data_IF_058076732628
#
_entry.id   IF_058076732628
#
_cell.length_a   1.000
_cell.length_b   1.000
_cell.length_c   1.000
_cell.angle_alpha   90.00
_cell.angle_beta   90.00
_cell.angle_gamma   90.00
#
_symmetry.space_group_name_H-M   'P 1'
#
loop_
_entity.id
_entity.type
_entity.pdbx_description
1 polymer ?
#
# COMPACT_ATOMS: atom_id res chain seq x y z
N UNK A 1 18.68 -62.55 -38.97
CA UNK A 1 18.05 -62.67 -39.75
C UNK A 1 16.58 -62.02 -40.21
N UNK A 2 16.20 -60.92 -41.20
CA UNK A 2 15.33 -60.18 -41.50
C UNK A 2 14.42 -60.88 -42.29
N UNK A 3 13.05 -60.87 -41.88
CA UNK A 3 12.12 -61.02 -42.90
C UNK A 3 10.56 -60.54 -42.03
N UNK A 4 9.71 -58.99 -42.39
CA UNK A 4 9.04 -58.89 -43.94
C UNK A 4 7.64 -59.66 -43.91
N UNK A 5 6.75 -58.66 -43.98
CA UNK A 5 5.39 -58.61 -44.56
C UNK A 5 4.99 -57.93 -44.28
N UNK A 6 4.76 -56.34 -44.66
CA UNK A 6 3.98 -56.02 -45.20
C UNK A 6 2.66 -55.65 -44.87
N UNK A 7 1.92 -53.85 -44.69
CA UNK A 7 1.72 -53.33 -45.89
C UNK A 7 0.05 -53.33 -46.18
N UNK A 8 -0.17 -51.90 -45.46
CA UNK A 8 -1.55 -51.88 -46.40
C UNK A 8 -2.02 -50.17 -46.11
N UNK A 9 -1.17 -49.28 -46.87
CA UNK A 9 -1.62 -48.13 -47.37
C UNK A 9 -2.90 -47.89 -47.59
N UNK A 10 -3.78 -46.23 -46.88
CA UNK A 10 -4.86 -45.56 -47.81
C UNK A 10 -4.72 -44.27 -47.07
N UNK A 11 -4.52 -43.57 -47.72
CA UNK A 11 -4.58 -42.30 -48.02
C UNK A 11 -5.08 -41.20 -47.16
N UNK A 12 -4.37 -39.83 -46.77
CA UNK A 12 -4.87 -38.58 -46.94
C UNK A 12 -5.36 -37.80 -45.92
N UNK A 13 -5.23 -37.37 -44.98
CA UNK A 13 -5.56 -35.71 -44.29
C UNK A 13 -6.64 -34.60 -44.54
N UNK A 14 -7.12 -33.59 -44.25
CA UNK A 14 -6.77 -33.08 -42.49
C UNK A 14 -7.92 -32.13 -42.46
N UNK A 15 -7.54 -31.83 -40.72
CA UNK A 15 -8.43 -31.05 -40.14
C UNK A 15 -9.94 -31.13 -39.79
N UNK A 16 -9.96 -31.25 -38.29
CA UNK A 16 -10.88 -29.85 -37.81
C UNK A 16 -10.73 -29.60 -36.32
N UNK A 17 -10.71 -28.36 -35.86
CA UNK A 17 -10.83 -28.17 -33.89
C UNK A 17 -11.72 -28.26 -33.45
N UNK A 18 -11.17 -28.90 -31.92
CA UNK A 18 -12.08 -28.45 -31.28
C UNK A 18 -11.26 -28.45 -30.18
N UNK A 19 -11.31 -26.90 -29.49
CA UNK A 19 -10.62 -26.21 -28.04
C UNK A 19 -11.46 -27.26 -27.27
N UNK A 20 -10.37 -28.08 -26.30
CA UNK A 20 -11.27 -28.03 -25.35
C UNK A 20 -11.28 -27.81 -24.60
N UNK A 21 -13.16 -27.08 -23.44
CA UNK A 21 -13.27 -26.28 -22.42
C UNK A 21 -12.89 -26.37 -21.27
N UNK A 22 -12.05 -25.78 -20.74
CA UNK A 22 -11.26 -26.03 -18.82
C UNK A 22 -12.67 -25.84 -17.97
N UNK A 23 -12.24 -26.88 -17.03
CA UNK A 23 -13.24 -26.96 -16.57
C UNK A 23 -13.17 -25.80 -14.94
N UNK A 24 -14.68 -25.47 -14.46
CA UNK A 24 -14.60 -24.53 -13.72
C UNK A 24 -14.44 -24.81 -12.30
N UNK A 25 -13.54 -23.48 -12.11
CA UNK A 25 -12.64 -23.63 -10.39
C UNK A 25 -13.51 -24.02 -9.75
N UNK A 26 -13.21 -24.71 -8.81
CA UNK A 26 -13.85 -24.76 -7.65
C UNK A 26 -14.03 -23.75 -6.84
N UNK A 27 -15.12 -23.05 -6.61
CA UNK A 27 -15.07 -21.91 -5.30
C UNK A 27 -14.63 -22.41 -3.75
N UNK A 28 -13.17 -21.93 -3.87
CA UNK A 28 -13.03 -21.64 -2.70
C UNK A 28 -13.85 -21.21 -1.55
N UNK A 29 -14.35 -21.70 0.14
CA UNK A 29 -15.07 -20.50 0.37
C UNK A 29 -13.81 -19.18 1.14
N UNK A 30 -14.84 -18.16 1.09
CA UNK A 30 -14.20 -17.18 1.58
C UNK A 30 -13.67 -16.85 3.13
N UNK A 31 -12.90 -15.97 3.30
CA UNK A 31 -12.37 -16.38 4.56
C UNK A 31 -13.34 -15.34 5.61
N UNK A 32 -13.52 -16.25 6.71
CA UNK A 32 -14.58 -15.66 7.44
C UNK A 32 -14.03 -14.75 8.41
N UNK A 33 -13.79 -13.57 7.21
CA UNK A 33 -13.76 -11.86 8.18
C UNK A 33 -14.91 -10.91 8.17
N UNK A 34 -15.77 -11.24 8.67
CA UNK A 34 -17.07 -10.41 8.58
C UNK A 34 -16.49 -9.06 9.29
N UNK A 35 -16.10 -8.22 8.16
CA UNK A 35 -15.46 -6.63 8.12
C UNK A 35 -16.63 -6.22 7.13
N UNK A 36 -18.06 -6.04 7.54
CA UNK A 36 -18.88 -5.27 6.91
C UNK A 36 -18.24 -3.60 6.65
N UNK A 37 -17.35 -3.61 5.88
CA UNK A 37 -16.94 -2.08 5.86
C UNK A 37 -17.71 -2.53 3.67
N UNK A 38 -18.78 -2.43 4.04
CA UNK A 38 -19.23 -1.96 2.63
C UNK A 38 -18.97 -0.19 1.91
N UNK A 39 -18.17 -0.76 1.06
CA UNK A 39 -17.75 0.40 0.23
C UNK A 39 -18.88 1.30 0.05
N UNK A 40 -19.18 2.62 0.16
CA UNK A 40 -20.68 2.92 -0.45
C UNK A 40 -19.60 3.04 -1.87
N UNK A 41 -21.54 2.92 -2.64
CA UNK A 41 -21.49 3.08 -4.27
C UNK A 41 -20.40 4.34 -4.50
N UNK A 42 -19.53 4.38 -5.02
CA UNK A 42 -18.74 5.53 -5.30
C UNK A 42 -19.37 6.09 -6.67
N UNK A 43 -20.59 6.62 -6.53
CA UNK A 43 -21.55 8.03 -7.02
C UNK A 43 -21.05 9.49 -6.86
N UNK A 44 -20.13 9.37 -5.91
CA UNK A 44 -19.02 10.81 -5.91
C UNK A 44 -18.18 10.55 -7.25
N UNK A 45 -18.32 11.54 -8.10
CA UNK A 45 -18.10 12.25 -9.79
C UNK A 45 -17.02 13.10 -8.67
N UNK A 46 -15.76 12.83 -8.88
CA UNK A 46 -14.49 12.88 -8.82
C UNK A 46 -14.71 13.89 -9.90
N UNK A 47 -14.80 15.31 -9.28
CA UNK A 47 -15.07 16.80 -10.27
C UNK A 47 -13.85 17.38 -10.15
N UNK A 48 -12.25 17.42 -11.27
CA UNK A 48 -11.02 17.82 -11.05
C UNK A 48 -10.86 19.49 -10.50
N UNK A 49 -12.35 20.04 -10.25
CA UNK A 49 -12.52 21.62 -10.15
C UNK A 49 -11.58 21.45 -8.78
N UNK A 50 -10.29 21.56 -8.35
CA UNK A 50 -9.32 22.13 -7.40
C UNK A 50 -10.16 22.95 -6.52
N UNK A 51 -11.04 22.50 -5.28
CA UNK A 51 -10.88 23.75 -4.30
C UNK A 51 -9.72 23.66 -3.37
N UNK A 52 -9.15 25.22 -3.45
CA UNK A 52 -8.35 25.47 -2.88
C UNK A 52 -7.99 25.77 -1.78
N UNK A 53 -8.73 25.58 -0.65
CA UNK A 53 -9.24 25.60 0.60
C UNK A 53 -9.36 23.58 0.28
N UNK A 54 -8.93 22.96 0.81
CA UNK A 54 -8.46 21.42 1.21
C UNK A 54 -8.52 21.80 2.62
N UNK A 55 -7.69 22.61 2.77
CA UNK A 55 -7.10 22.66 4.36
C UNK A 55 -8.79 22.57 5.45
N UNK A 56 -9.53 21.46 5.94
CA UNK A 56 -10.31 21.61 6.81
C UNK A 56 -9.31 21.59 8.20
N UNK A 57 -10.05 22.89 9.02
CA UNK A 57 -9.11 23.95 9.80
C UNK A 57 -9.12 22.65 10.92
N UNK A 58 -10.46 22.12 11.20
CA UNK A 58 -10.15 21.07 12.26
C UNK A 58 -9.47 19.73 12.34
N UNK A 59 -9.14 19.32 11.21
CA UNK A 59 -8.39 17.88 10.88
C UNK A 59 -7.03 18.36 10.75
N UNK A 60 -6.13 18.28 11.79
CA UNK A 60 -4.76 18.43 12.04
C UNK A 60 -4.36 16.71 12.92
N UNK A 61 -3.41 16.56 12.33
CA UNK A 61 -2.30 15.46 13.04
C UNK A 61 -1.16 16.08 13.34
N UNK A 62 -1.23 15.67 15.14
CA UNK A 62 0.15 16.54 15.51
C UNK A 62 0.99 15.02 15.88
N UNK A 63 2.14 14.54 15.40
CA UNK A 63 2.81 13.94 15.32
C UNK A 63 4.01 14.23 16.27
N UNK A 64 4.78 13.30 16.88
CA UNK A 64 5.83 13.07 17.97
C UNK A 64 6.57 11.88 17.96
N UNK A 65 7.78 12.07 17.61
CA UNK A 65 8.79 11.04 17.40
C UNK A 65 9.43 10.67 18.28
N UNK A 66 10.05 9.86 18.41
CA UNK A 66 11.17 9.51 19.74
C UNK A 66 11.90 8.11 18.98
N UNK A 67 13.42 8.62 19.56
CA UNK A 67 13.98 7.16 19.59
C UNK A 67 14.50 6.74 20.72
N UNK A 68 14.52 5.76 21.11
CA UNK A 68 14.34 5.23 22.69
C UNK A 68 13.88 5.73 23.93
N UNK A 69 12.37 6.35 23.47
CA UNK A 69 12.21 7.08 24.24
C UNK A 69 12.61 8.62 24.25
N UNK A 70 13.20 9.28 23.36
CA UNK A 70 13.67 10.53 23.82
C UNK A 70 13.09 11.01 23.02
N UNK A 71 12.13 12.35 22.48
CA UNK A 71 11.92 13.04 21.69
C UNK A 71 12.94 13.28 20.90
N UNK A 72 12.72 13.53 19.69
CA UNK A 72 13.50 14.57 18.30
C UNK A 72 12.72 14.70 17.75
N UNK A 73 11.51 15.34 17.54
CA UNK A 73 10.10 15.72 16.33
C UNK A 73 9.22 16.00 16.94
N UNK A 74 8.91 17.05 17.05
CA UNK A 74 7.33 17.29 17.42
C UNK A 74 6.41 18.51 16.37
N UNK A 75 5.42 17.76 15.48
CA UNK A 75 5.15 18.53 14.82
C UNK A 75 3.94 18.55 14.42
N UNK A 76 2.85 19.77 14.05
CA UNK A 76 1.32 19.76 13.84
C UNK A 76 1.28 19.60 12.31
N UNK A 77 0.80 18.70 11.31
CA UNK A 77 0.09 18.65 10.02
C UNK A 77 -1.08 19.28 9.79
N UNK A 78 -1.54 20.81 9.25
CA UNK A 78 -2.58 20.88 8.89
C UNK A 78 -3.75 20.53 7.61
N UNK A 79 -2.30 19.76 6.55
CA UNK A 79 -2.61 19.48 5.53
C UNK A 79 -3.63 18.37 5.29
N UNK A 80 -4.67 18.41 4.52
CA UNK A 80 -5.91 17.38 4.78
C UNK A 80 -5.89 16.14 3.97
N UNK A 81 -4.69 16.32 2.68
CA UNK A 81 -3.83 14.50 2.70
C UNK A 81 -3.17 14.67 3.59
N UNK A 82 -3.16 14.46 4.75
CA UNK A 82 -2.19 14.53 5.89
C UNK A 82 -0.45 14.42 5.44
N UNK A 83 -0.36 13.38 6.33
CA UNK A 83 1.24 13.54 6.21
C UNK A 83 2.20 12.33 5.93
N UNK A 84 3.56 12.61 5.75
CA UNK A 84 4.32 11.27 5.08
C UNK A 84 5.13 10.88 6.12
N UNK A 85 5.63 10.12 7.09
CA UNK A 85 6.92 10.13 7.73
C UNK A 85 7.56 8.87 7.02
N UNK A 86 8.99 9.55 6.72
CA UNK A 86 10.18 9.05 6.08
C UNK A 86 11.80 9.52 6.33
N UNK A 87 12.61 8.66 5.69
CA UNK A 87 13.66 9.49 6.53
C UNK A 87 14.55 10.43 5.38
N UNK A 88 13.88 10.16 4.24
CA UNK A 88 13.77 11.18 3.08
C UNK A 88 13.13 12.04 2.72
N UNK A 89 12.62 13.02 2.12
CA UNK A 89 11.37 14.17 1.55
C UNK A 89 11.96 13.55 -0.04
N UNK A 90 10.61 13.54 -0.43
CA UNK A 90 10.38 13.28 -1.86
C UNK A 90 10.70 14.34 -2.58
N UNK A 91 11.94 14.26 -3.23
CA UNK A 91 11.99 15.46 -4.46
C UNK A 91 11.40 15.28 -5.34
N UNK A 92 10.91 16.80 -5.40
CA UNK A 92 10.02 17.56 -6.85
C UNK A 92 10.16 16.37 -8.34
N UNK A 93 11.31 15.86 -8.63
CA UNK A 93 11.51 14.77 -9.51
C UNK A 93 11.25 13.38 -9.66
N UNK A 94 10.76 12.49 -8.28
CA UNK A 94 10.29 11.98 -8.06
C UNK A 94 8.74 12.15 -8.51
N UNK A 95 7.60 12.75 -8.62
CA UNK A 95 6.75 12.94 -8.47
C UNK A 95 5.68 12.13 -9.69
N UNK A 96 5.97 11.65 -10.41
CA UNK A 96 5.32 10.77 -11.58
C UNK A 96 4.72 9.38 -10.63
N UNK A 97 5.90 8.72 -9.69
CA UNK A 97 5.02 7.15 -9.03
C UNK A 97 5.13 7.69 -7.60
N UNK A 98 5.54 8.90 -7.22
CA UNK A 98 5.38 9.41 -5.61
C UNK A 98 4.56 9.65 -5.18
N UNK A 99 3.97 9.95 -3.75
CA UNK A 99 2.92 10.50 -3.03
C UNK A 99 1.98 11.94 -3.58
N UNK A 100 1.10 11.95 -3.43
CA UNK A 100 0.25 12.96 -3.80
C UNK A 100 1.31 14.51 -3.52
N UNK A 101 1.12 15.26 -4.50
CA UNK A 101 2.08 16.51 -4.29
C UNK A 101 1.67 17.72 -3.02
N UNK A 102 0.66 17.62 -2.61
CA UNK A 102 0.16 18.45 -1.76
C UNK A 102 -0.21 17.91 0.03
N UNK A 103 0.52 16.73 -0.10
CA UNK A 103 0.94 16.17 1.36
C UNK A 103 2.12 16.43 2.05
N UNK A 104 2.15 16.77 3.57
CA UNK A 104 3.15 17.25 4.01
C UNK A 104 4.34 15.86 4.20
N UNK A 105 5.72 16.24 4.28
CA UNK A 105 6.44 15.64 4.49
C UNK A 105 7.00 15.48 5.97
N UNK A 106 7.12 14.71 6.95
CA UNK A 106 7.25 14.60 8.09
C UNK A 106 8.79 13.89 7.75
N UNK A 107 9.62 14.47 7.81
CA UNK A 107 11.67 13.92 7.79
C UNK A 107 11.59 13.11 9.28
N UNK A 108 12.53 11.82 8.96
CA UNK A 108 12.86 11.61 10.50
C UNK A 108 14.00 11.85 10.80
N UNK A 109 14.63 12.85 11.85
CA UNK A 109 15.90 13.12 12.15
C UNK A 109 16.72 12.24 11.80
N UNK A 110 18.23 13.34 11.71
CA UNK A 110 19.47 11.85 11.93
C UNK A 110 19.54 10.92 13.10
N UNK A 111 20.17 9.84 12.67
CA UNK A 111 20.00 9.15 14.08
C UNK A 111 21.35 9.57 14.70
N UNK A 112 21.23 9.66 16.23
CA UNK A 112 22.49 9.97 16.89
C UNK A 112 24.20 8.97 16.62
N UNK A 113 24.90 9.47 16.66
CA UNK A 113 25.98 9.02 16.65
C UNK A 113 26.45 7.70 17.40
N UNK A 114 26.93 6.23 16.69
CA UNK A 114 26.68 5.03 17.08
C UNK A 114 25.47 4.50 17.05
N UNK A 115 24.77 4.95 16.34
CA UNK A 115 23.00 4.23 16.82
C UNK A 115 23.24 3.23 15.14
N UNK A 116 23.99 2.58 15.11
CA UNK A 116 24.00 1.66 14.44
C UNK A 116 22.41 0.79 13.34
N UNK A 117 21.59 0.65 14.60
CA UNK A 117 20.88 -0.49 14.53
C UNK A 117 19.48 0.85 13.62
N UNK A 118 19.49 1.52 14.18
CA UNK A 118 18.93 3.21 13.73
C UNK A 118 18.61 3.44 12.58
N UNK A 119 20.09 3.76 12.00
CA UNK A 119 20.21 3.55 10.69
C UNK A 119 19.73 2.53 9.97
N UNK A 120 20.30 1.17 10.36
CA UNK A 120 19.79 0.30 9.46
C UNK A 120 18.02 0.12 9.18
N UNK A 121 17.55 0.62 10.60
CA UNK A 121 15.88 0.54 10.73
C UNK A 121 15.52 1.68 9.81
N UNK A 122 16.06 2.91 9.73
CA UNK A 122 15.80 3.94 8.73
C UNK A 122 15.46 3.26 7.57
N UNK A 123 16.79 2.72 7.04
CA UNK A 123 16.46 2.26 5.62
C UNK A 123 15.81 1.15 5.11
N UNK A 124 14.92 0.88 5.83
CA UNK A 124 13.46 0.04 5.79
C UNK A 124 12.95 0.62 5.73
N UNK A 125 12.68 2.14 6.18
CA UNK A 125 11.24 2.96 6.29
C UNK A 125 11.25 4.19 5.41
N UNK A 126 12.36 3.53 4.11
CA UNK A 126 12.22 4.67 3.01
C UNK A 126 11.08 5.03 2.10
N UNK A 127 10.41 4.44 2.06
CA UNK A 127 8.90 4.72 1.35
C UNK A 127 7.90 5.27 2.30
N UNK A 128 8.38 5.23 4.02
CA UNK A 128 7.76 5.87 4.87
C UNK A 128 6.27 5.20 4.97
N UNK A 129 4.96 6.08 5.76
CA UNK A 129 4.19 5.64 6.20
C UNK A 129 3.33 7.08 6.15
N UNK A 130 2.11 6.77 5.66
CA UNK A 130 1.34 7.90 5.21
C UNK A 130 0.26 7.82 6.48
N UNK A 131 -0.13 8.56 6.81
CA UNK A 131 -1.17 9.46 7.80
C UNK A 131 -1.79 10.50 7.35
N UNK A 132 -3.38 9.89 7.79
CA UNK A 132 -4.35 10.95 7.24
C UNK A 132 -5.58 11.22 8.25
N UNK A 133 -5.99 12.61 8.20
CA UNK A 133 -7.48 12.81 9.02
C UNK A 133 -8.84 13.03 8.02
N UNK A 134 -9.69 11.83 8.14
CA UNK A 134 -11.02 12.15 7.46
C UNK A 134 -12.32 12.13 8.30
N UNK A 135 -13.34 12.44 7.73
CA UNK A 135 -14.17 12.81 8.56
C UNK A 135 -14.38 11.14 9.88
N UNK A 136 -14.42 9.82 9.28
CA UNK A 136 -14.29 8.55 9.80
C UNK A 136 -13.73 8.61 10.65
N UNK A 137 -12.26 8.87 10.81
CA UNK A 137 -11.03 9.40 11.71
C UNK A 137 -9.67 9.38 11.24
N UNK A 138 -8.64 8.72 11.85
CA UNK A 138 -7.47 8.66 11.40
C UNK A 138 -6.93 7.55 10.65
N UNK A 139 -6.71 7.77 9.67
CA UNK A 139 -6.33 6.79 8.58
C UNK A 139 -4.68 6.45 8.67
N UNK A 140 -3.97 5.20 7.92
CA UNK A 140 -2.58 5.06 8.04
C UNK A 140 -2.43 3.90 6.86
N UNK A 141 -1.47 4.23 6.15
CA UNK A 141 -0.80 3.15 4.93
C UNK A 141 0.72 2.90 4.90
N UNK A 142 1.00 1.53 5.26
CA UNK A 142 2.24 1.85 5.15
C UNK A 142 2.56 1.38 3.74
N UNK A 143 4.07 1.92 3.59
CA UNK A 143 4.45 2.18 2.50
C UNK A 143 5.71 1.27 1.79
N UNK A 144 6.25 1.51 3.35
CA UNK A 144 8.03 1.01 3.70
C UNK A 144 8.19 -0.72 3.54
N UNK A 145 9.01 -0.68 3.58
CA UNK A 145 9.48 -2.30 4.14
C UNK A 145 9.54 -3.07 5.21
N UNK A 146 9.80 -1.78 6.42
CA UNK A 146 9.77 -2.37 7.34
C UNK A 146 8.54 -2.57 8.11
N UNK A 147 8.38 -3.58 9.15
CA UNK A 147 7.32 -3.82 9.95
C UNK A 147 6.96 -2.72 10.62
N UNK A 148 5.49 -1.98 10.79
CA UNK A 148 4.74 -1.07 11.40
C UNK A 148 4.01 -1.13 12.37
N UNK A 149 4.11 -1.41 13.81
CA UNK A 149 3.50 -1.62 14.87
C UNK A 149 2.33 -0.94 15.69
N UNK A 150 1.05 -0.54 15.88
CA UNK A 150 0.52 0.26 15.63
C UNK A 150 -0.38 -0.12 17.33
N UNK A 151 -0.89 1.05 17.98
CA UNK A 151 -1.60 0.67 19.11
C UNK A 151 -2.81 1.71 18.64
N UNK A 152 -4.17 1.44 19.25
CA UNK A 152 -5.01 2.56 18.78
C UNK A 152 -6.33 2.21 19.57
N UNK A 153 -7.47 3.24 19.98
CA UNK A 153 -8.95 2.73 20.29
C UNK A 153 -9.40 2.05 19.18
N UNK A 154 -9.10 1.73 17.77
CA UNK A 154 -9.78 0.72 16.83
C UNK A 154 -8.75 -0.89 16.59
N UNK A 155 -7.18 -0.48 17.39
CA UNK A 155 -6.70 -1.90 17.51
C UNK A 155 -7.08 -3.47 18.03
N UNK A 156 -7.46 -4.65 17.37
CA UNK A 156 -7.67 -6.12 17.98
C UNK A 156 -7.22 -5.56 19.26
N UNK A 157 -7.88 -5.81 19.95
CA UNK A 157 -7.64 -6.28 21.61
C UNK A 157 -7.07 -7.78 21.56
N UNK A 158 -5.37 -7.90 21.44
CA UNK A 158 -4.63 -8.98 21.96
C UNK A 158 -5.05 -9.35 23.50
N UNK A 159 -6.28 -10.22 23.44
CA UNK A 159 -6.23 -10.90 24.33
C UNK A 159 -5.03 -11.78 25.27
#
# INVERSE_FOLDING_TARGET
SRSTTEDKDTKQAPRQTQQGSLPPAARLPAPLADHRYQAQDPTHHWSPLLSEDFSNPDCWLHVRLFYRGKLVLETTTRVAEGCRLSPQEVTAAEGLLGPPRCMAQVCFPEPPPGARVLERLLRHLDRGVLLWVAPEGVFAKRLCRGRVYWRGPLAPHRA
#
